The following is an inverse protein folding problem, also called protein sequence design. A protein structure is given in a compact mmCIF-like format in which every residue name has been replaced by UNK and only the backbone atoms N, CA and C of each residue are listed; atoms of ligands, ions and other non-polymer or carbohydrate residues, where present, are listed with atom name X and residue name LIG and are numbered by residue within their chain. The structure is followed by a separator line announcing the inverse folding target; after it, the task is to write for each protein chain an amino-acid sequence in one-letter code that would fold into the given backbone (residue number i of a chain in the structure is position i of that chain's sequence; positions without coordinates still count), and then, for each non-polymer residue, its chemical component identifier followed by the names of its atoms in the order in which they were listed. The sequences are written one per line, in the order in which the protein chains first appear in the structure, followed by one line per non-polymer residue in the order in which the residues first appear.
data_IF_164078839321
#
_entry.id   IF_164078839321
#
_cell.length_a   1.000
_cell.length_b   1.000
_cell.length_c   1.000
_cell.angle_alpha   90.00
_cell.angle_beta   90.00
_cell.angle_gamma   90.00
#
_symmetry.space_group_name_H-M   'P 1'
#
loop_
_entity.id
_entity.type
_entity.pdbx_description
1 polymer ?
#
# COMPACT_ATOMS: atom_id res chain seq x y z
N UNK A 1 17.39 7.76 1.89
CA UNK A 1 15.98 7.69 2.19
C UNK A 1 15.54 8.60 3.10
N UNK A 2 14.38 9.30 3.15
CA UNK A 2 14.16 10.75 4.24
C UNK A 2 14.68 9.98 5.93
N UNK A 3 14.31 8.68 6.04
CA UNK A 3 15.27 8.38 7.69
C UNK A 3 16.63 8.45 7.94
N UNK A 4 17.24 8.20 7.06
CA UNK A 4 18.59 7.76 6.81
C UNK A 4 19.01 9.39 6.91
N UNK A 5 18.34 10.37 6.27
CA UNK A 5 19.10 11.79 5.68
C UNK A 5 18.79 12.58 6.77
N UNK A 6 17.59 12.31 7.76
CA UNK A 6 16.94 12.91 8.76
C UNK A 6 16.86 11.91 10.22
N UNK A 7 18.17 11.75 11.01
CA UNK A 7 17.87 11.05 11.63
C UNK A 7 17.39 10.80 13.22
N UNK A 8 17.16 12.24 13.06
CA UNK A 8 16.00 12.77 14.70
C UNK A 8 14.77 12.41 13.96
N UNK A 9 14.26 12.38 12.61
CA UNK A 9 12.88 11.79 12.77
C UNK A 9 12.70 10.11 13.10
N UNK A 10 14.07 9.57 12.71
CA UNK A 10 13.90 8.18 12.81
C UNK A 10 14.30 7.95 14.54
N UNK A 11 14.34 8.34 15.55
CA UNK A 11 14.36 8.10 17.01
C UNK A 11 12.86 8.33 17.78
N UNK A 12 11.95 8.97 16.48
CA UNK A 12 10.59 9.26 16.99
C UNK A 12 9.74 8.11 16.52
N UNK A 13 10.63 6.44 15.99
CA UNK A 13 9.97 5.69 14.70
C UNK A 13 10.53 4.46 15.23
N UNK A 14 9.70 3.79 16.16
CA UNK A 14 9.88 1.89 16.49
C UNK A 14 9.67 1.18 16.14
N UNK A 15 10.76 0.25 15.30
CA UNK A 15 10.37 -0.71 14.18
C UNK A 15 9.07 -1.72 15.32
N UNK A 16 7.94 -2.17 14.67
CA UNK A 16 6.96 -2.99 14.90
C UNK A 16 7.94 -4.24 15.28
N UNK A 17 7.03 -4.98 16.60
CA UNK A 17 7.65 -6.61 16.55
C UNK A 17 7.49 -7.58 15.23
N UNK A 18 6.18 -6.82 15.06
CA UNK A 18 5.46 -7.95 13.70
C UNK A 18 6.57 -7.81 12.30
N UNK A 19 6.97 -6.76 12.31
CA UNK A 19 8.72 -7.03 11.11
C UNK A 19 9.56 -7.82 11.20
N UNK A 20 9.60 -8.92 12.89
CA UNK A 20 10.57 -9.86 12.87
C UNK A 20 10.09 -11.01 12.51
N UNK A 21 8.94 -11.06 12.15
CA UNK A 21 7.98 -12.15 11.58
C UNK A 21 8.93 -12.57 9.94
N UNK A 22 9.02 -13.90 10.01
CA UNK A 22 9.42 -14.47 8.49
C UNK A 22 11.24 -14.17 8.78
N UNK A 23 11.88 -13.98 7.66
CA UNK A 23 12.78 -13.99 7.67
C UNK A 23 13.71 -12.81 8.64
N UNK A 24 13.04 -12.00 9.11
CA UNK A 24 12.95 -10.40 9.81
C UNK A 24 14.10 -9.34 9.38
N UNK A 25 14.35 -9.57 8.23
CA UNK A 25 14.97 -8.84 7.56
C UNK A 25 14.22 -7.31 7.27
N UNK A 26 14.67 -6.00 7.52
CA UNK A 26 14.08 -4.92 7.33
C UNK A 26 14.75 -4.62 5.93
N UNK A 27 14.12 -4.38 4.94
CA UNK A 27 14.19 -4.18 3.64
C UNK A 27 14.07 -2.22 3.32
N UNK A 28 12.91 -1.71 3.82
CA UNK A 28 13.04 0.05 3.92
C UNK A 28 11.69 0.19 4.76
N UNK A 29 12.24 1.44 5.48
CA UNK A 29 11.30 2.40 6.49
C UNK A 29 10.68 3.61 5.36
N UNK A 30 9.59 3.54 5.60
CA UNK A 30 8.82 4.79 3.92
C UNK A 30 8.38 5.88 4.94
N UNK A 31 8.39 6.75 4.64
CA UNK A 31 7.54 8.29 4.73
C UNK A 31 6.41 7.95 3.70
N UNK A 32 5.56 8.25 4.06
CA UNK A 32 4.35 9.02 3.18
C UNK A 32 3.64 10.59 3.77
N UNK A 33 4.11 11.44 2.89
CA UNK A 33 3.52 12.45 3.50
C UNK A 33 2.66 13.40 1.96
N UNK A 34 1.44 13.94 2.19
CA UNK A 34 1.24 14.73 1.85
C UNK A 34 -0.65 14.85 1.36
N UNK A 35 -0.85 15.84 0.75
CA UNK A 35 -2.30 16.66 0.61
C UNK A 35 -3.13 15.59 0.90
N UNK A 36 -4.65 16.17 0.98
CA UNK A 36 -5.71 15.36 0.63
C UNK A 36 -5.71 14.87 -0.45
N UNK A 37 -6.77 14.23 -1.19
CA UNK A 37 -6.48 13.32 -2.57
C UNK A 37 -5.82 13.24 -3.07
N UNK A 38 -4.39 12.71 -2.54
CA UNK A 38 -3.25 11.82 -3.27
C UNK A 38 -3.52 10.10 -3.36
N UNK A 39 -3.35 9.86 -3.71
CA UNK A 39 -3.51 8.40 -4.50
C UNK A 39 -2.56 7.71 -4.76
N UNK A 40 -2.20 6.41 -5.05
CA UNK A 40 -1.27 5.27 -5.55
C UNK A 40 -2.68 4.93 -6.25
N UNK A 41 -2.02 4.01 -7.42
CA UNK A 41 -2.90 3.60 -8.57
C UNK A 41 -2.43 2.10 -7.84
N UNK A 42 -3.44 0.96 -7.54
CA UNK A 42 -3.59 -0.37 -7.61
C UNK A 42 -2.60 -0.83 -8.11
N UNK A 43 -1.68 -1.44 -7.47
CA UNK A 43 -0.29 -2.00 -7.57
C UNK A 43 0.03 -3.23 -6.36
N UNK A 44 1.14 -4.27 -6.71
CA UNK A 44 1.71 -5.04 -5.82
C UNK A 44 2.67 -4.77 -5.19
N UNK A 45 3.23 -5.12 -4.29
CA UNK A 45 5.25 -4.97 -3.24
C UNK A 45 5.21 -6.69 -3.59
N UNK A 46 6.84 -6.30 -3.32
CA UNK A 46 7.17 -8.19 -3.28
C UNK A 46 8.04 -8.74 -1.76
N UNK A 47 7.73 -7.55 -0.72
CA UNK A 47 7.66 -7.28 0.22
C UNK A 47 6.28 -7.53 1.47
N UNK A 48 6.68 -8.25 2.71
CA UNK A 48 5.73 -7.72 3.53
C UNK A 48 5.40 -6.33 3.84
N UNK A 49 4.73 -5.37 4.21
CA UNK A 49 4.28 -4.36 4.52
C UNK A 49 3.46 -4.35 5.28
N UNK A 50 3.84 -3.38 6.61
CA UNK A 50 2.84 -2.83 7.59
C UNK A 50 3.14 -1.31 7.89
N UNK A 51 1.76 -1.13 7.26
CA UNK A 51 1.24 0.74 7.12
C UNK A 51 0.83 1.25 8.08
N UNK A 52 1.56 1.73 8.68
CA UNK A 52 1.51 2.40 10.10
C UNK A 52 0.61 3.77 10.05
N UNK A 53 -0.45 4.22 10.39
CA UNK A 53 -0.92 5.60 10.08
C UNK A 53 -0.73 6.48 11.22
N UNK A 54 0.12 7.86 10.97
CA UNK A 54 -0.25 9.01 12.18
C UNK A 54 -0.88 10.07 11.86
N UNK A 55 -1.15 10.39 11.04
CA UNK A 55 -1.75 11.76 10.90
C UNK A 55 -2.54 11.57 10.07
N UNK A 56 -3.96 12.14 9.90
CA UNK A 56 -4.88 12.41 8.78
C UNK A 56 -5.30 10.65 8.90
N UNK A 57 -6.39 10.75 7.79
CA UNK A 57 -6.94 9.59 7.06
C UNK A 57 -6.78 8.97 5.75
N UNK A 58 -6.15 7.39 5.82
CA UNK A 58 -6.12 7.10 4.83
C UNK A 58 -7.35 5.28 4.59
N UNK A 59 -7.39 5.34 2.80
CA UNK A 59 -8.50 4.47 2.48
C UNK A 59 -7.21 3.52 1.53
N UNK A 60 -7.86 2.24 2.22
CA UNK A 60 -6.93 1.38 1.56
C UNK A 60 -7.87 0.43 0.73
N UNK A 61 -7.88 0.23 -0.56
CA UNK A 61 -8.31 -1.31 -1.00
C UNK A 61 -7.30 -2.38 -1.14
N UNK A 62 -8.03 -3.48 -0.97
CA UNK A 62 -6.75 -4.32 -0.93
C UNK A 62 -7.83 -5.81 -1.85
N UNK A 63 -7.16 -6.26 -2.53
CA UNK A 63 -7.28 -7.72 -3.38
C UNK A 63 -6.39 -8.73 -3.62
N UNK A 64 -7.04 -9.59 -3.31
CA UNK A 64 -6.18 -11.24 -3.01
C UNK A 64 -4.98 -11.37 -4.45
N UNK A 65 -3.77 -12.18 -4.26
CA UNK A 65 -3.62 -12.48 -5.52
C UNK A 65 -3.87 -13.04 -6.66
N UNK A 66 -5.00 -14.01 -6.24
CA UNK A 66 -5.30 -15.14 -7.11
C UNK A 66 -6.01 -14.30 -7.89
N UNK A 67 -6.52 -13.29 -7.91
CA UNK A 67 -7.52 -12.02 -8.73
C UNK A 67 -5.96 -11.46 -9.56
N UNK A 68 -5.20 -11.80 -9.70
CA UNK A 68 -4.56 -10.48 -10.78
C UNK A 68 -4.44 -10.78 -11.81
N UNK A 69 -5.05 -11.49 -12.72
CA UNK A 69 -5.46 -11.59 -14.09
C UNK A 69 -6.39 -10.50 -14.51
N UNK A 70 -7.78 -10.50 -13.22
CA UNK A 70 -8.72 -10.10 -13.29
C UNK A 70 -8.22 -8.57 -13.36
N UNK A 71 -7.18 -7.86 -13.07
CA UNK A 71 -6.25 -6.72 -12.23
C UNK A 71 -5.83 -6.07 -13.73
N UNK A 72 -5.60 -6.79 -14.58
CA UNK A 72 -5.11 -6.45 -16.14
C UNK A 72 -3.72 -5.45 -15.70
N UNK A 73 -2.39 -6.25 -15.01
CA UNK A 73 -1.26 -5.89 -15.29
C UNK A 73 -0.96 -5.01 -16.44
N UNK A 74 0.03 -4.11 -15.93
CA UNK A 74 0.78 -3.47 -17.26
C UNK A 74 1.80 -4.46 -17.48
N UNK A 75 2.48 -3.96 -18.41
CA UNK A 75 3.61 -4.52 -19.09
C UNK A 75 4.74 -4.25 -18.64
N UNK A 76 6.10 -4.57 -18.38
CA UNK A 76 7.09 -4.13 -17.84
C UNK A 76 7.72 -2.75 -18.65
N UNK A 77 8.14 -2.21 -17.56
CA UNK A 77 8.79 -2.46 -16.19
C UNK A 77 7.42 -2.22 -15.12
N UNK A 78 6.11 -2.15 -15.47
CA UNK A 78 5.09 -1.93 -14.90
C UNK A 78 4.50 -2.83 -14.22
N UNK A 79 5.25 -3.82 -14.41
CA UNK A 79 4.12 -4.98 -14.28
C UNK A 79 3.38 -5.19 -13.02
N UNK A 80 3.84 -4.97 -12.02
CA UNK A 80 3.18 -4.55 -10.90
C UNK A 80 2.22 -3.96 -10.70
N UNK A 81 1.94 -3.07 -11.57
CA UNK A 81 0.84 -1.73 -11.65
C UNK A 81 -0.54 -2.29 -12.46
N UNK A 82 -1.62 -1.98 -11.84
CA UNK A 82 -3.07 -2.06 -12.73
C UNK A 82 -3.04 -1.22 -14.03
N UNK A 83 -3.86 -1.76 -14.65
CA UNK A 83 -4.52 -0.94 -16.24
C UNK A 83 -5.47 -0.28 -15.57
N UNK A 84 -6.43 -1.02 -14.64
CA UNK A 84 -7.64 -0.72 -13.77
C UNK A 84 -7.92 0.73 -13.17
N UNK A 85 -8.57 1.69 -13.44
CA UNK A 85 -8.93 2.47 -12.75
C UNK A 85 -10.11 1.85 -11.65
N UNK A 86 -9.16 1.53 -10.39
CA UNK A 86 -10.13 0.05 -9.73
C UNK A 86 -11.74 0.96 -8.42
N UNK A 87 -11.51 2.41 -8.92
CA UNK A 87 -12.57 3.43 -8.47
C UNK A 87 -13.60 3.74 -9.53
N UNK A 88 -13.30 3.34 -10.50
CA UNK A 88 -14.17 4.00 -12.02
C UNK A 88 -13.97 2.97 -13.02
N UNK A 89 -14.47 1.48 -12.81
CA UNK A 89 -13.75 0.51 -13.75
C UNK A 89 -14.35 0.82 -15.45
N UNK A 90 -13.36 0.74 -16.30
CA UNK A 90 -14.23 0.81 -17.60
C UNK A 90 -14.56 -0.90 -17.70
N UNK A 91 -15.90 -1.32 -17.50
CA UNK A 91 -16.10 -2.76 -17.44
C UNK A 91 -15.71 -2.61 -19.01
N UNK A 92 -16.64 -2.14 -20.38
CA UNK A 92 -16.17 -2.80 -21.61
C UNK A 92 -14.68 -2.90 -22.29
N UNK A 93 -14.02 -2.27 -21.54
CA UNK A 93 -12.49 -2.22 -21.75
C UNK A 93 -11.71 -3.56 -20.67
N UNK A 94 -12.23 -3.28 -19.39
CA UNK A 94 -11.43 -4.50 -18.75
C UNK A 94 -12.89 -5.22 -18.13
N UNK A 95 -13.52 -6.40 -18.94
CA UNK A 95 -14.91 -7.12 -18.44
C UNK A 95 -14.48 -8.26 -17.21
N UNK A 96 -13.10 -8.77 -17.12
CA UNK A 96 -12.57 -9.53 -16.11
C UNK A 96 -13.15 -8.74 -14.49
N UNK A 97 -12.70 -7.56 -14.64
CA UNK A 97 -13.26 -7.33 -13.33
C UNK A 97 -14.40 -7.06 -12.66
N UNK A 98 -15.30 -7.20 -13.33
CA UNK A 98 -16.40 -6.89 -12.89
C UNK A 98 -16.78 -8.44 -12.30
N UNK A 99 -16.36 -9.09 -11.34
CA UNK A 99 -16.07 -10.44 -10.92
C UNK A 99 -14.78 -9.97 -9.67
N UNK A 100 -14.27 -8.89 -9.96
CA UNK A 100 -13.28 -8.85 -8.46
C UNK A 100 -13.83 -8.64 -7.15
N UNK A 101 -13.25 -9.49 -6.52
CA UNK A 101 -13.46 -9.49 -5.22
C UNK A 101 -12.52 -8.16 -4.42
N UNK A 102 -13.06 -7.57 -3.58
CA UNK A 102 -11.73 -6.45 -2.41
C UNK A 102 -12.46 -6.46 -1.33
N UNK A 103 -11.67 -6.05 -0.65
CA UNK A 103 -11.83 -5.51 1.01
C UNK A 103 -11.27 -3.89 1.13
N UNK A 104 -11.79 -3.46 1.62
CA UNK A 104 -12.03 -1.58 1.80
C UNK A 104 -11.64 -1.71 3.58
N UNK A 105 -10.26 -0.71 3.80
CA UNK A 105 -9.99 -0.21 4.97
C UNK A 105 -9.84 0.87 5.01
N UNK A 106 -10.43 1.60 6.25
CA UNK A 106 -9.70 3.12 6.68
C UNK A 106 -8.90 3.24 7.65
N UNK A 107 -7.91 3.87 7.39
CA UNK A 107 -6.91 3.89 8.70
C UNK A 107 -6.95 5.45 9.31
N UNK A 108 -7.03 5.79 10.41
CA UNK A 108 -6.77 6.33 11.43
C UNK A 108 -5.72 6.93 12.32
N UNK A 109 -5.28 8.24 12.69
CA UNK A 109 -4.28 7.76 13.97
C UNK A 109 -4.09 6.61 14.35
N UNK A 110 -3.04 5.75 14.63
CA UNK A 110 -3.18 4.72 15.53
C UNK A 110 -3.23 3.06 14.45
N UNK A 111 -3.62 3.73 14.21
CA UNK A 111 -3.78 1.83 13.07
C UNK A 111 -3.07 1.67 12.48
N UNK A 112 -2.88 0.47 12.13
CA UNK A 112 -1.40 -0.48 11.30
C UNK A 112 -2.35 -1.41 10.42
N UNK A 113 -1.99 -1.09 8.77
CA UNK A 113 -2.52 -2.30 8.21
C UNK A 113 -1.31 -2.67 7.64
N UNK A 114 -1.61 -4.24 7.81
CA UNK A 114 -0.85 -5.86 7.20
C UNK A 114 -1.11 -6.03 5.67
N UNK A 115 -0.45 -5.72 4.73
CA UNK A 115 -0.09 -6.04 3.60
C UNK A 115 0.61 -7.44 3.54
N UNK A 116 0.06 -8.30 2.89
CA UNK A 116 1.14 -9.21 2.47
C UNK A 116 1.60 -9.55 1.30
N UNK A 117 2.79 -9.63 0.65
CA UNK A 117 3.84 -9.39 -0.23
C UNK A 117 2.53 -9.88 -1.53
N UNK A 118 2.51 -9.64 -2.66
CA UNK A 118 1.73 -9.91 -3.88
C UNK A 118 0.45 -9.36 -3.97
N UNK A 119 -0.55 -8.90 -2.74
CA UNK A 119 -1.81 -8.59 -2.78
C UNK A 119 -1.47 -7.07 -3.01
N UNK A 120 -2.52 -7.03 -4.01
CA UNK A 120 -3.31 -5.50 -4.87
C UNK A 120 -3.74 -4.74 -4.42
N UNK A 121 -3.39 -3.39 -4.08
CA UNK A 121 -3.62 -2.47 -3.29
C UNK A 121 -3.75 -0.80 -3.91
N UNK A 122 -4.49 -0.39 -3.81
CA UNK A 122 -4.81 1.26 -3.91
C UNK A 122 -5.08 1.90 -2.14
N UNK A 123 -4.20 2.95 -2.60
CA UNK A 123 -3.85 3.41 -0.86
C UNK A 123 -4.83 5.04 -1.25
N UNK A 124 -4.78 6.13 -1.05
CA UNK A 124 -5.50 7.19 -0.98
C UNK A 124 -5.97 7.82 0.70
N UNK A 125 -5.55 9.20 -0.02
CA UNK A 125 -5.28 10.52 1.48
C UNK A 125 -6.82 10.98 1.49
N UNK A 126 -7.35 10.87 2.52
CA UNK A 126 -8.76 11.60 2.62
C UNK A 126 -8.57 12.92 3.26
N UNK A 127 -7.56 13.20 4.14
CA UNK A 127 -7.22 14.39 4.43
C UNK A 127 -5.55 14.46 4.07
N UNK A 128 -5.13 15.45 4.52
CA UNK A 128 -3.83 15.52 4.67
C UNK A 128 -3.20 14.82 5.77
N UNK A 129 -2.08 13.58 5.03
CA UNK A 129 -1.53 12.54 6.04
C UNK A 129 -0.12 12.09 6.19
N UNK A 130 0.19 11.83 6.97
CA UNK A 130 1.27 10.97 7.59
C UNK A 130 1.06 9.57 7.53
N UNK A 131 2.38 8.86 7.15
CA UNK A 131 2.17 7.01 7.18
C UNK A 131 3.11 6.62 7.27
N UNK A 132 3.75 5.65 7.90
CA UNK A 132 5.36 5.16 7.71
C UNK A 132 5.00 3.37 7.69
N UNK A 133 5.53 3.27 6.13
CA UNK A 133 5.82 1.79 6.07
C UNK A 133 6.66 0.92 6.18
N UNK A 134 6.38 -0.22 6.44
CA UNK A 134 7.96 -1.15 7.04
C UNK A 134 7.79 -2.17 6.24
N UNK A 135 8.75 -2.31 5.47
CA UNK A 135 9.21 -3.63 4.52
C UNK A 135 10.03 -4.31 5.37
N UNK A 136 9.89 -5.89 4.98
CA UNK A 136 10.71 -6.62 5.40
C UNK A 136 10.27 -8.40 4.57
N UNK A 137 11.07 -8.98 4.97
CA UNK A 137 11.16 -10.74 4.57
C UNK A 137 10.96 -11.79 5.30
#
# INVERSE_FOLDING_TARGET
ELFEQCPELRRDIDVPLYCALGRGNMCAVNAWFGPANTESPAHTDPHHNLLCQAVGVKRVRLFAPNQSEKMYPREDPLSNTSRVDVMHPDLELFPLFADVEFVDATLTPGDALYIPPGWWHRVSAATPSFSVSFWWD
#
